data_IF_307879172421
#
_entry.id   IF_307879172421
#
_cell.length_a   1.000
_cell.length_b   1.000
_cell.length_c   1.000
_cell.angle_alpha   90.00
_cell.angle_beta   90.00
_cell.angle_gamma   90.00
#
_symmetry.space_group_name_H-M   'P 1'
#
loop_
_entity.id
_entity.type
_entity.pdbx_description
1 polymer ?
#
# COMPACT_ATOMS: atom_id res chain seq x y z
N UNK A 1 16.53 -19.50 -20.10
CA UNK A 1 15.48 -20.29 -21.27
C UNK A 1 14.43 -20.53 -20.06
N UNK A 2 13.59 -19.05 -21.05
CA UNK A 2 12.21 -18.36 -21.02
C UNK A 2 11.27 -19.56 -20.90
N UNK A 3 9.84 -20.09 -19.22
CA UNK A 3 9.53 -20.67 -19.61
C UNK A 3 8.22 -20.17 -20.04
N UNK A 4 7.65 -20.44 -21.08
CA UNK A 4 6.51 -19.73 -21.86
C UNK A 4 5.25 -20.88 -21.42
N UNK A 5 5.18 -21.94 -20.88
CA UNK A 5 4.43 -22.81 -20.24
C UNK A 5 3.44 -22.32 -19.82
N UNK A 6 3.68 -21.16 -18.98
CA UNK A 6 2.49 -20.92 -17.88
C UNK A 6 1.30 -19.84 -18.15
N UNK A 7 1.80 -19.17 -19.13
CA UNK A 7 0.63 -18.02 -20.17
C UNK A 7 -0.57 -18.86 -20.86
N UNK A 8 -0.25 -19.65 -21.55
CA UNK A 8 -1.32 -20.31 -21.96
C UNK A 8 -2.52 -20.63 -22.15
N UNK A 9 -2.73 -21.10 -20.91
CA UNK A 9 -3.92 -21.72 -19.83
C UNK A 9 -4.75 -20.70 -19.44
N UNK A 10 -4.29 -19.76 -18.96
CA UNK A 10 -5.89 -18.84 -19.19
C UNK A 10 -6.34 -17.95 -19.54
N UNK A 11 -6.23 -17.91 -20.57
CA UNK A 11 -6.95 -17.00 -21.72
C UNK A 11 -8.17 -17.67 -22.11
N UNK A 12 -8.62 -19.38 -22.40
CA UNK A 12 -9.90 -19.65 -23.00
C UNK A 12 -10.91 -19.99 -21.65
N UNK A 13 -10.84 -19.66 -20.63
CA UNK A 13 -12.16 -19.61 -19.82
C UNK A 13 -13.06 -18.10 -19.46
N UNK A 14 -12.72 -17.04 -19.87
CA UNK A 14 -13.55 -15.88 -19.61
C UNK A 14 -14.72 -15.73 -20.65
N UNK A 15 -15.24 -16.68 -21.60
CA UNK A 15 -16.22 -16.10 -22.34
C UNK A 15 -17.92 -16.76 -22.07
N UNK A 16 -18.17 -17.75 -20.96
CA UNK A 16 -19.12 -18.17 -20.72
C UNK A 16 -20.10 -17.51 -19.61
N UNK A 17 -19.88 -16.35 -19.52
CA UNK A 17 -20.42 -16.24 -17.94
C UNK A 17 -21.41 -14.51 -18.48
N UNK A 18 -22.45 -14.16 -19.65
CA UNK A 18 -22.82 -13.44 -19.55
C UNK A 18 -24.63 -13.72 -19.85
N UNK A 19 -25.47 -13.66 -19.06
CA UNK A 19 -26.96 -13.13 -19.22
C UNK A 19 -27.15 -12.33 -18.40
N UNK A 20 -27.45 -10.81 -18.93
CA UNK A 20 -28.12 -10.34 -18.29
C UNK A 20 -29.49 -10.02 -18.03
N UNK A 21 -30.35 -10.70 -17.41
CA UNK A 21 -31.38 -11.40 -17.58
C UNK A 21 -32.37 -11.41 -15.98
N UNK A 22 -32.05 -10.02 -14.93
CA UNK A 22 -33.17 -10.52 -13.90
C UNK A 22 -33.85 -8.94 -13.38
N UNK A 23 -34.72 -8.20 -14.09
CA UNK A 23 -35.08 -7.31 -13.35
C UNK A 23 -35.79 -7.23 -11.60
N UNK A 24 -35.81 -6.10 -10.80
CA UNK A 24 -36.52 -6.01 -9.74
C UNK A 24 -37.36 -4.61 -9.88
N UNK A 25 -38.69 -4.97 -8.96
CA UNK A 25 -39.61 -3.84 -9.01
C UNK A 25 -39.47 -2.53 -7.46
N UNK A 26 -40.33 -1.74 -8.08
CA UNK A 26 -40.56 -0.27 -7.53
C UNK A 26 -41.61 -0.78 -6.64
N UNK A 27 -41.40 0.31 -5.60
CA UNK A 27 -43.00 0.49 -5.01
C UNK A 27 -42.10 2.03 -3.99
N UNK A 28 -43.00 3.27 -3.92
CA UNK A 28 -42.76 4.42 -3.14
C UNK A 28 -43.10 4.55 -1.85
N UNK A 29 -42.46 5.41 -1.13
CA UNK A 29 -43.05 6.04 0.10
C UNK A 29 -42.59 7.67 0.65
N UNK A 30 -43.10 8.43 0.59
CA UNK A 30 -43.63 9.97 1.18
C UNK A 30 -43.06 9.98 2.65
N UNK A 31 -42.64 10.79 3.01
CA UNK A 31 -42.36 11.87 4.15
C UNK A 31 -41.47 12.79 4.38
N UNK A 32 -41.91 14.66 4.60
CA UNK A 32 -41.08 15.23 5.26
C UNK A 32 -40.87 15.05 6.81
N UNK A 33 -39.74 15.85 7.36
CA UNK A 33 -39.84 16.31 8.27
C UNK A 33 -39.90 18.10 8.58
N UNK A 34 -40.64 18.47 9.67
CA UNK A 34 -40.08 19.72 9.68
C UNK A 34 -39.60 20.76 10.21
N UNK A 35 -39.42 22.19 9.84
CA UNK A 35 -39.21 23.12 10.66
C UNK A 35 -39.17 23.95 11.64
N UNK A 36 -37.83 24.53 12.19
CA UNK A 36 -38.15 25.25 13.48
C UNK A 36 -36.94 26.75 13.60
N UNK A 37 -37.86 27.59 13.43
CA UNK A 37 -37.72 28.60 13.59
C UNK A 37 -37.27 29.18 14.89
N UNK A 38 -35.70 30.19 14.99
CA UNK A 38 -36.34 30.91 16.30
C UNK A 38 -35.18 32.15 15.68
N UNK A 39 -35.48 33.60 16.12
CA UNK A 39 -35.22 35.02 15.47
C UNK A 39 -34.11 35.62 16.56
N UNK A 40 -33.15 36.55 16.25
CA UNK A 40 -32.14 37.34 15.94
C UNK A 40 -32.22 38.26 17.56
N UNK A 41 -31.25 38.47 18.44
CA UNK A 41 -31.24 40.09 19.03
C UNK A 41 -29.23 40.06 18.66
N UNK A 42 -29.76 41.59 18.55
CA UNK A 42 -28.23 42.84 18.45
C UNK A 42 -28.59 43.30 19.63
N UNK A 43 -26.98 43.71 20.14
CA UNK A 43 -26.85 44.54 20.92
C UNK A 43 -25.44 45.08 20.49
N UNK A 44 -25.35 46.05 20.37
CA UNK A 44 -24.03 47.31 20.28
C UNK A 44 -23.03 47.72 21.33
N UNK A 45 -22.14 48.13 21.47
CA UNK A 45 -20.74 48.49 21.95
C UNK A 45 -20.07 48.83 21.87
N UNK A 46 -20.01 50.53 21.22
CA UNK A 46 -18.93 51.53 21.14
C UNK A 46 -17.79 51.72 21.80
N UNK A 47 -16.33 50.93 21.43
CA UNK A 47 -15.09 51.17 22.03
C UNK A 47 -14.77 52.41 21.23
N UNK A 48 -14.52 53.61 21.32
CA UNK A 48 -13.48 54.34 21.32
C UNK A 48 -11.68 53.89 20.32
N UNK A 49 -10.91 53.67 19.74
CA UNK A 49 -9.65 53.98 19.46
C UNK A 49 -9.08 54.52 18.47
N UNK A 50 -8.15 55.06 19.17
CA UNK A 50 -6.90 55.69 17.96
C UNK A 50 -6.35 55.24 17.03
N UNK A 51 -5.69 55.74 15.79
CA UNK A 51 -5.11 55.35 14.93
C UNK A 51 -4.04 56.20 14.75
N UNK A 52 -3.09 55.14 14.74
CA UNK A 52 -1.95 55.41 14.51
C UNK A 52 -1.69 54.83 12.87
N UNK A 53 -1.17 55.87 11.88
CA UNK A 53 -0.48 55.92 10.47
C UNK A 53 -0.70 54.29 10.09
N UNK A 54 -0.67 53.22 9.61
CA UNK A 54 -0.80 52.29 9.37
C UNK A 54 0.61 52.13 8.37
N UNK A 55 1.31 51.37 8.58
CA UNK A 55 2.45 50.43 7.34
C UNK A 55 1.78 49.66 6.47
N UNK A 56 1.88 49.81 5.10
CA UNK A 56 1.70 48.81 4.21
C UNK A 56 1.89 47.44 5.13
N UNK A 57 1.45 45.96 4.33
CA UNK A 57 1.29 45.11 4.93
C UNK A 57 2.52 45.01 3.88
N UNK A 58 3.50 43.11 4.30
CA UNK A 58 4.30 42.96 3.72
C UNK A 58 3.59 42.14 2.53
N UNK A 59 4.61 42.31 1.57
CA UNK A 59 4.00 41.53 0.43
C UNK A 59 3.84 39.98 1.06
N UNK A 60 2.31 39.43 0.50
CA UNK A 60 2.64 37.99 0.51
C UNK A 60 3.82 37.00 -0.28
N UNK A 61 4.03 36.06 0.93
CA UNK A 61 4.91 35.05 0.43
C UNK A 61 4.43 34.46 -1.30
N UNK A 62 5.87 33.83 -1.80
CA UNK A 62 5.26 33.16 -2.93
C UNK A 62 4.44 32.07 -2.91
N UNK A 63 3.08 31.94 -3.53
CA UNK A 63 2.83 30.89 -3.73
C UNK A 63 3.38 29.84 -3.78
N UNK A 64 3.47 28.38 -2.71
CA UNK A 64 3.71 27.40 -3.01
C UNK A 64 3.95 26.64 -3.77
N UNK A 65 4.81 26.03 -4.34
CA UNK A 65 5.20 25.51 -5.39
C UNK A 65 3.94 24.07 -6.04
N UNK A 66 3.71 23.94 -7.13
CA UNK A 66 2.84 22.81 -7.27
C UNK A 66 3.13 21.37 -6.64
N UNK A 67 2.44 20.79 -6.14
CA UNK A 67 2.44 19.59 -5.36
C UNK A 67 3.38 18.71 -6.29
N UNK A 68 3.27 18.40 -7.42
CA UNK A 68 4.30 17.56 -7.93
C UNK A 68 5.58 17.87 -8.00
N UNK A 69 6.25 19.40 -8.55
CA UNK A 69 7.59 19.45 -8.19
C UNK A 69 8.39 19.33 -6.85
N UNK A 70 7.35 19.44 -5.42
CA UNK A 70 7.84 18.87 -3.98
C UNK A 70 8.11 17.66 -4.62
N UNK A 71 7.32 16.53 -4.57
CA UNK A 71 7.61 15.25 -4.59
C UNK A 71 8.85 15.05 -5.30
N UNK A 72 9.03 15.70 -6.66
CA UNK A 72 10.42 15.61 -7.16
C UNK A 72 11.55 15.33 -6.43
N UNK A 73 11.55 16.56 -5.73
CA UNK A 73 12.76 17.20 -4.91
C UNK A 73 12.63 16.07 -3.98
N UNK A 74 11.87 14.99 -3.70
CA UNK A 74 12.03 13.99 -2.83
C UNK A 74 12.65 12.11 -3.64
N UNK A 75 13.07 12.85 -4.44
CA UNK A 75 13.29 11.52 -5.34
C UNK A 75 12.42 10.50 -5.59
N UNK A 76 11.06 11.04 -5.38
CA UNK A 76 9.70 10.59 -5.71
C UNK A 76 9.53 11.01 -6.76
N UNK A 77 8.98 9.74 -7.85
CA UNK A 77 8.47 9.76 -8.89
C UNK A 77 7.03 9.31 -9.13
N UNK A 78 6.15 10.68 -9.42
CA UNK A 78 4.85 10.19 -9.81
C UNK A 78 4.55 9.73 -11.17
N UNK A 79 4.00 8.75 -11.02
CA UNK A 79 3.38 7.99 -12.13
C UNK A 79 1.77 7.96 -12.64
N UNK A 80 1.34 8.37 -13.74
CA UNK A 80 0.02 8.36 -14.02
C UNK A 80 -0.31 8.11 -15.40
N UNK A 81 -0.97 7.92 -16.14
CA UNK A 81 -1.01 7.23 -16.88
C UNK A 81 -0.41 7.33 -18.50
N UNK A 82 0.15 8.74 -18.59
CA UNK A 82 0.44 9.15 -19.67
C UNK A 82 1.99 9.01 -19.95
N UNK A 83 2.99 8.73 -18.20
CA UNK A 83 4.05 8.38 -18.12
C UNK A 83 4.30 6.93 -17.99
N UNK A 84 3.06 5.92 -17.37
CA UNK A 84 3.17 4.48 -17.37
C UNK A 84 4.55 3.83 -18.05
N UNK A 85 4.23 4.33 -19.23
CA UNK A 85 5.17 3.46 -20.00
C UNK A 85 6.99 3.47 -20.14
N UNK A 86 6.99 4.53 -19.80
CA UNK A 86 7.89 5.66 -19.56
C UNK A 86 9.31 4.86 -18.57
N UNK A 87 8.43 4.88 -17.17
CA UNK A 87 8.85 4.99 -15.86
C UNK A 87 8.95 3.12 -15.80
N UNK A 88 8.32 2.41 -16.60
CA UNK A 88 8.41 1.19 -16.12
C UNK A 88 9.46 0.72 -17.15
N UNK A 89 10.01 1.68 -18.16
CA UNK A 89 11.52 1.29 -19.02
C UNK A 89 12.57 1.58 -18.46
N UNK A 90 12.36 2.54 -17.01
CA UNK A 90 13.83 2.80 -16.30
C UNK A 90 13.71 1.64 -15.21
N UNK A 91 12.70 1.45 -14.49
CA UNK A 91 12.51 0.30 -13.36
C UNK A 91 13.09 -0.94 -14.15
N UNK A 92 12.59 -1.22 -15.10
CA UNK A 92 12.97 -2.69 -15.58
C UNK A 92 14.99 -2.62 -16.04
N UNK A 93 15.22 -1.34 -15.72
CA UNK A 93 16.79 -1.54 -15.62
C UNK A 93 17.06 -1.51 -14.22
N UNK A 94 16.91 -0.39 -13.36
CA UNK A 94 16.77 -0.30 -11.54
C UNK A 94 17.01 -1.63 -11.63
N UNK A 95 15.73 -2.47 -11.33
CA UNK A 95 15.57 -3.81 -10.84
C UNK A 95 16.47 -4.32 -10.84
N UNK A 96 17.72 -4.38 -11.83
CA UNK A 96 18.85 -5.87 -12.34
C UNK A 96 19.93 -5.38 -11.31
N UNK A 97 20.27 -4.17 -11.03
CA UNK A 97 20.99 -3.67 -9.24
C UNK A 97 20.27 -3.60 -8.12
N UNK A 98 19.08 -3.08 -8.10
CA UNK A 98 18.24 -2.45 -6.65
C UNK A 98 17.06 -3.62 -6.83
N UNK A 99 17.01 -5.08 -6.41
CA UNK A 99 16.48 -5.69 -6.15
C UNK A 99 15.53 -6.01 -5.36
N UNK A 100 15.77 -5.29 -4.05
CA UNK A 100 15.27 -5.12 -2.71
C UNK A 100 13.80 -3.92 -3.18
N UNK A 101 13.05 -4.28 -3.21
CA UNK A 101 11.65 -3.02 -3.20
C UNK A 101 10.94 -3.56 -2.02
N UNK A 102 10.79 -2.22 -1.64
CA UNK A 102 9.99 -1.58 -1.00
C UNK A 102 8.32 -1.38 -1.00
N UNK A 103 7.38 -1.60 -0.81
CA UNK A 103 6.15 -1.27 -1.23
C UNK A 103 5.74 -0.80 0.05
N UNK A 104 3.94 0.37 -0.42
CA UNK A 104 3.25 0.28 0.27
C UNK A 104 1.56 0.38 -0.33
N UNK A 105 0.63 0.69 0.08
CA UNK A 105 -0.33 0.96 -0.96
C UNK A 105 -1.45 1.91 -0.20
N UNK A 106 -2.25 2.64 -0.56
CA UNK A 106 -3.44 3.47 -0.57
C UNK A 106 -4.53 3.03 -1.10
N UNK A 107 -5.28 2.81 -0.75
CA UNK A 107 -6.75 2.19 0.01
C UNK A 107 -7.84 2.56 0.06
N UNK A 108 -9.57 2.68 -0.52
CA UNK A 108 -10.13 3.19 0.10
C UNK A 108 -11.40 2.04 1.94
N UNK A 109 -9.90 2.30 2.80
CA UNK A 109 -10.53 1.50 4.23
C UNK A 109 -11.08 0.17 3.32
N UNK A 110 -12.00 0.02 4.62
CA UNK A 110 -12.71 -1.56 4.87
C UNK A 110 -13.94 -0.99 5.19
N UNK A 111 -15.22 -1.69 4.49
CA UNK A 111 -16.52 -0.83 3.90
C UNK A 111 -17.26 -1.97 4.47
N UNK A 112 -17.15 -3.73 4.80
CA UNK A 112 -17.62 -4.65 4.73
C UNK A 112 -17.01 -5.36 5.93
N UNK A 113 -17.70 -6.33 6.63
CA UNK A 113 -17.47 -7.25 7.62
C UNK A 113 -17.91 -8.57 7.13
N UNK A 114 -17.11 -9.74 6.92
CA UNK A 114 -17.60 -10.68 6.32
C UNK A 114 -19.15 -11.62 7.12
N UNK A 115 -20.01 -12.36 7.06
CA UNK A 115 -21.10 -12.67 8.00
C UNK A 115 -20.88 -14.45 8.00
N UNK A 116 -20.80 -15.32 8.79
CA UNK A 116 -20.70 -16.69 8.80
C UNK A 116 -19.73 -17.12 10.26
N UNK A 117 -20.05 -18.60 10.41
CA UNK A 117 -19.12 -19.01 11.34
C UNK A 117 -17.45 -18.90 10.62
N UNK A 118 -16.49 -19.03 11.74
CA UNK A 118 -15.06 -19.06 11.09
C UNK A 118 -14.30 -19.96 11.91
N UNK A 119 -13.24 -20.87 11.17
CA UNK A 119 -12.61 -21.61 12.07
C UNK A 119 -11.18 -21.03 12.81
N UNK A 120 -11.11 -19.92 13.12
CA UNK A 120 -10.25 -18.96 13.75
C UNK A 120 -10.06 -17.79 13.54
N UNK A 121 -9.55 -16.88 14.66
CA UNK A 121 -9.35 -15.29 14.24
C UNK A 121 -8.38 -15.30 13.13
N UNK A 122 -7.57 -15.64 12.67
CA UNK A 122 -6.31 -15.98 11.87
C UNK A 122 -7.33 -16.08 10.37
N UNK A 123 -8.19 -16.74 10.06
CA UNK A 123 -9.30 -17.15 9.10
C UNK A 123 -10.14 -16.03 8.84
N UNK A 124 -11.25 -15.33 10.35
CA UNK A 124 -11.39 -14.12 10.24
C UNK A 124 -10.93 -13.08 9.46
N UNK A 125 -9.59 -13.19 10.08
CA UNK A 125 -8.76 -11.82 9.55
C UNK A 125 -8.26 -11.70 7.69
N UNK A 126 -8.00 -12.92 7.03
CA UNK A 126 -8.26 -13.10 5.64
C UNK A 126 -9.82 -13.30 5.39
N UNK A 127 -10.80 -13.76 5.79
CA UNK A 127 -11.84 -13.27 5.14
C UNK A 127 -12.47 -11.59 5.18
N UNK A 128 -12.23 -11.24 5.78
CA UNK A 128 -12.21 -9.44 6.26
C UNK A 128 -10.73 -8.89 5.55
N UNK A 129 -10.12 -8.90 5.05
CA UNK A 129 -9.55 -8.81 4.30
C UNK A 129 -9.63 -8.75 2.52
N UNK A 130 -9.86 -10.45 2.07
CA UNK A 130 -10.58 -10.93 1.12
C UNK A 130 -11.75 -10.05 0.24
N UNK A 131 -12.88 -10.01 1.48
CA UNK A 131 -13.82 -9.15 1.53
C UNK A 131 -13.81 -8.16 0.74
N UNK A 132 -13.07 -7.14 1.40
CA UNK A 132 -12.83 -5.74 0.90
C UNK A 132 -11.75 -5.44 -0.30
N UNK A 133 -11.05 -6.65 -0.62
CA UNK A 133 -10.06 -6.80 -1.32
C UNK A 133 -10.74 -6.47 -2.71
N UNK A 134 -11.71 -7.78 -2.78
CA UNK A 134 -12.56 -7.82 -3.87
C UNK A 134 -13.53 -6.78 -4.03
N UNK A 135 -14.08 -6.12 -3.24
CA UNK A 135 -15.13 -5.00 -3.09
C UNK A 135 -14.43 -3.76 -3.53
N UNK A 136 -13.07 -3.25 -3.31
CA UNK A 136 -12.69 -1.93 -3.16
C UNK A 136 -11.61 -2.12 -4.50
N UNK A 137 -11.29 -0.87 -4.71
CA UNK A 137 -10.09 -0.44 -5.56
C UNK A 137 -8.90 0.18 -5.04
N UNK A 138 -7.68 0.03 -5.45
CA UNK A 138 -6.43 0.32 -4.80
C UNK A 138 -6.39 2.09 -5.33
N UNK A 139 -6.29 2.81 -4.28
CA UNK A 139 -5.85 4.21 -4.79
C UNK A 139 -4.19 4.91 -5.82
N UNK A 140 -3.34 4.26 -4.71
CA UNK A 140 -1.71 4.29 -4.98
C UNK A 140 -1.29 3.01 -4.72
N UNK A 141 0.01 3.01 -5.51
CA UNK A 141 1.46 1.82 -4.83
C UNK A 141 2.49 2.54 -4.95
N UNK A 142 3.07 2.08 -4.12
CA UNK A 142 4.92 3.20 -4.11
C UNK A 142 6.18 1.68 -3.92
N UNK A 143 6.64 2.34 -4.75
CA UNK A 143 7.84 0.82 -5.02
C UNK A 143 9.23 1.76 -4.98
N UNK A 144 9.73 1.07 -3.64
CA UNK A 144 11.25 2.19 -3.59
C UNK A 144 12.25 0.94 -4.03
N UNK A 145 13.36 1.58 -4.41
CA UNK A 145 14.28 0.47 -4.74
C UNK A 145 15.85 0.58 -4.09
N UNK A 146 16.10 -0.54 -3.64
CA UNK A 146 17.33 -0.64 -2.62
C UNK A 146 18.45 -1.32 -3.44
N UNK A 147 18.91 -2.23 -2.93
CA UNK A 147 20.47 -2.91 -3.25
C UNK A 147 20.60 -3.90 -1.77
N UNK A 148 21.79 -4.45 -2.27
CA UNK A 148 21.74 -5.70 -0.74
C UNK A 148 22.12 -4.63 0.73
N UNK A 149 22.74 -3.71 0.83
CA UNK A 149 23.14 -2.34 1.57
C UNK A 149 22.11 -1.84 1.94
N UNK A 150 20.70 -1.87 1.06
CA UNK A 150 20.17 -0.31 1.36
C UNK A 150 20.30 0.65 0.80
N UNK A 151 21.07 1.23 -0.30
CA UNK A 151 21.13 2.29 -0.93
C UNK A 151 20.48 2.11 -1.92
N UNK A 152 20.09 3.51 -2.43
CA UNK A 152 18.93 3.71 -3.25
C UNK A 152 19.73 3.89 -4.93
N UNK A 153 18.97 3.81 -5.97
CA UNK A 153 20.00 4.56 -7.47
C UNK A 153 19.78 5.71 -7.29
N UNK A 154 20.37 6.45 -8.09
CA UNK A 154 20.49 7.41 -8.99
C UNK A 154 19.56 8.43 -9.13
N UNK A 155 19.34 9.48 -8.51
CA UNK A 155 17.64 10.34 -9.16
C UNK A 155 16.85 9.82 -8.21
N UNK A 156 15.57 9.34 -9.32
CA UNK A 156 14.77 8.79 -8.15
C UNK A 156 14.80 7.51 -7.76
N UNK A 157 14.05 7.49 -6.71
CA UNK A 157 14.30 6.08 -5.49
C UNK A 157 13.07 5.47 -5.73
N UNK A 158 11.99 5.85 -5.86
CA UNK A 158 10.74 6.00 -5.51
C UNK A 158 9.82 6.31 -6.54
N UNK A 159 8.73 5.17 -6.98
CA UNK A 159 7.63 5.60 -7.77
C UNK A 159 6.62 5.32 -7.22
N UNK A 160 5.52 6.36 -7.26
CA UNK A 160 4.31 6.48 -6.94
C UNK A 160 2.97 6.51 -7.77
N UNK A 161 2.58 5.17 -8.47
CA UNK A 161 1.82 4.78 -8.92
C UNK A 161 0.33 5.49 -8.86
N UNK A 162 -0.38 6.40 -9.18
CA UNK A 162 -1.31 6.80 -8.94
C UNK A 162 -2.64 5.78 -9.84
N UNK A 163 -3.56 4.87 -9.33
CA UNK A 163 -4.56 4.44 -9.91
C UNK A 163 -5.82 5.42 -10.44
N UNK A 164 -6.83 5.09 -11.51
CA UNK A 164 -7.47 5.28 -11.43
C UNK A 164 -8.43 5.36 -10.42
N UNK A 165 -9.45 6.61 -10.11
CA UNK A 165 -10.28 6.14 -9.18
C UNK A 165 -11.52 7.28 -9.39
N UNK A 166 -12.09 6.99 -8.89
CA UNK A 166 -13.64 8.06 -8.95
C UNK A 166 -14.60 7.85 -7.75
N UNK A 167 -14.94 9.08 -6.86
CA UNK A 167 -15.73 8.96 -5.59
C UNK A 167 -17.45 9.12 -5.87
N UNK A 168 -17.58 8.99 -7.43
CA UNK A 168 -19.09 8.73 -7.77
C UNK A 168 -19.08 7.58 -8.20
N UNK A 169 -18.26 6.45 -8.40
CA UNK A 169 -18.45 5.52 -9.11
C UNK A 169 -17.94 4.39 -7.87
N UNK A 170 -16.55 4.60 -7.72
CA UNK A 170 -15.97 3.61 -6.25
C UNK A 170 -17.02 3.22 -5.03
N UNK A 171 -16.74 2.20 -4.45
CA UNK A 171 -17.15 2.10 -3.33
C UNK A 171 -15.75 2.62 -2.02
N UNK A 172 -16.04 3.26 -0.70
CA UNK A 172 -14.75 3.56 -0.15
C UNK A 172 -15.75 3.78 1.71
N UNK A 173 -14.59 4.19 2.52
CA UNK A 173 -15.16 4.51 3.48
C UNK A 173 -14.79 5.42 3.52
N UNK A 174 -15.87 6.77 4.54
CA UNK A 174 -15.23 7.70 4.86
C UNK A 174 -14.20 8.66 4.95
N UNK A 175 -13.96 8.28 6.24
CA UNK A 175 -12.88 8.60 6.99
C UNK A 175 -11.41 8.12 6.52
N UNK A 176 -11.54 7.28 5.61
CA UNK A 176 -10.21 7.02 4.43
C UNK A 176 -10.01 8.18 3.63
N UNK A 177 -11.41 8.36 3.05
CA UNK A 177 -11.40 8.93 1.89
C UNK A 177 -10.43 10.65 2.51
N UNK A 178 -11.08 11.08 3.42
CA UNK A 178 -11.05 12.47 4.58
C UNK A 178 -9.06 12.21 4.68
N UNK A 179 -8.95 11.12 5.18
CA UNK A 179 -7.53 10.81 5.86
C UNK A 179 -6.69 11.05 4.18
N UNK A 180 -6.71 10.47 3.36
CA UNK A 180 -6.44 10.67 1.76
C UNK A 180 -6.33 11.93 1.60
N UNK A 181 -6.95 12.76 1.40
CA UNK A 181 -7.46 13.95 1.30
C UNK A 181 -6.46 15.01 1.79
N UNK A 182 -6.77 14.58 3.12
CA UNK A 182 -5.17 15.54 3.98
C UNK A 182 -3.51 15.28 3.78
N UNK A 183 -4.09 14.13 3.23
CA UNK A 183 -2.27 13.81 2.65
C UNK A 183 -2.01 14.07 1.52
N UNK A 184 -2.83 14.87 1.05
CA UNK A 184 -2.42 15.37 -0.70
C UNK A 184 -3.01 14.78 -1.64
N UNK A 185 -3.92 13.81 -1.04
CA UNK A 185 -4.23 13.09 -2.49
C UNK A 185 -5.27 13.67 -3.19
N UNK A 186 -4.94 13.96 -4.73
CA UNK A 186 -6.04 14.74 -5.79
C UNK A 186 -7.07 13.54 -6.50
N UNK A 187 -7.84 13.34 -6.15
CA UNK A 187 -9.13 12.12 -6.40
C UNK A 187 -9.64 12.78 -7.82
N UNK A 188 -9.78 14.26 -7.92
CA UNK A 188 -10.23 14.43 -9.45
C UNK A 188 -9.02 14.03 -10.23
N UNK A 189 -7.78 14.04 -10.33
CA UNK A 189 -6.48 14.23 -11.16
C UNK A 189 -6.65 12.46 -11.01
N UNK A 190 -6.90 11.05 -10.36
CA UNK A 190 -6.91 10.34 -10.25
C UNK A 190 -7.82 9.70 -11.19
N UNK A 191 -9.61 10.02 -10.91
CA UNK A 191 -10.49 10.15 -11.60
C UNK A 191 -10.32 10.15 -13.41
N UNK A 192 -9.55 11.97 -13.19
CA UNK A 192 -9.48 12.06 -14.93
C UNK A 192 -8.02 11.53 -15.91
N UNK A 193 -6.99 11.16 -14.59
CA UNK A 193 -5.66 10.66 -15.04
C UNK A 193 -4.83 9.34 -14.91
N UNK A 194 -5.39 8.96 -13.49
CA UNK A 194 -4.79 7.50 -12.92
C UNK A 194 -5.02 6.72 -13.84
N UNK A 195 -3.71 5.81 -13.82
CA UNK A 195 -3.54 4.56 -14.29
C UNK A 195 -4.60 3.37 -14.57
N UNK A 196 -4.40 2.92 -15.92
CA UNK A 196 -5.49 1.78 -15.94
C UNK A 196 -5.69 0.63 -14.86
N UNK A 197 -5.82 -0.12 -13.93
CA UNK A 197 -5.38 -1.33 -13.14
C UNK A 197 -4.48 -2.51 -14.03
N UNK A 198 -5.73 -2.70 -15.49
CA UNK A 198 -5.29 -3.83 -16.00
C UNK A 198 -3.77 -3.63 -16.72
N UNK A 199 -3.91 -2.11 -17.53
CA UNK A 199 -2.34 -1.84 -18.15
C UNK A 199 -1.23 -1.85 -17.34
N UNK A 200 -1.72 -1.19 -15.86
CA UNK A 200 -0.56 -1.47 -15.02
C UNK A 200 -0.33 -2.97 -15.02
N UNK A 201 -1.07 -4.02 -14.69
CA UNK A 201 -1.01 -5.39 -14.49
C UNK A 201 -0.17 -5.92 -15.45
N UNK A 202 -0.27 -5.88 -16.83
CA UNK A 202 0.07 -6.15 -17.93
C UNK A 202 1.48 -5.81 -18.19
N UNK A 203 2.07 -4.58 -17.14
CA UNK A 203 3.36 -4.39 -17.60
C UNK A 203 4.42 -4.64 -16.47
N UNK A 204 3.89 -4.54 -15.51
CA UNK A 204 4.46 -5.38 -14.42
C UNK A 204 4.76 -6.64 -14.31
N UNK A 205 4.14 -7.27 -14.87
CA UNK A 205 3.89 -9.02 -15.21
C UNK A 205 5.23 -9.15 -15.76
N UNK A 206 5.82 -8.37 -16.92
CA UNK A 206 6.86 -8.40 -17.62
C UNK A 206 8.17 -7.32 -17.21
N UNK A 207 8.03 -7.07 -16.28
CA UNK A 207 8.78 -5.90 -15.39
C UNK A 207 10.45 -6.57 -15.27
N UNK A 208 10.13 -8.10 -14.53
CA UNK A 208 11.21 -8.46 -13.82
C UNK A 208 11.13 -8.37 -12.39
N UNK A 209 10.27 -7.60 -11.65
CA UNK A 209 9.66 -7.21 -10.35
C UNK A 209 9.06 -8.29 -9.56
N UNK A 210 7.92 -9.31 -10.46
CA UNK A 210 7.27 -10.64 -10.18
C UNK A 210 7.78 -11.62 -10.90
N UNK A 211 7.77 -12.91 -10.04
CA UNK A 211 7.50 -14.23 -10.68
C UNK A 211 9.52 -14.52 -10.70
N UNK A 212 9.51 -13.64 -9.58
CA UNK A 212 11.76 -13.44 -9.72
C UNK A 212 11.98 -13.81 -8.70
N UNK A 213 12.95 -15.06 -8.63
CA UNK A 213 13.24 -15.29 -7.14
C UNK A 213 14.66 -14.35 -6.66
N UNK A 214 15.31 -13.49 -7.41
CA UNK A 214 16.00 -12.47 -6.68
C UNK A 214 15.61 -11.36 -6.19
N UNK A 215 14.04 -11.04 -6.73
CA UNK A 215 13.62 -10.18 -6.47
C UNK A 215 12.79 -10.56 -4.39
N UNK A 216 13.01 -9.23 -3.93
CA UNK A 216 13.02 -9.01 -1.84
C UNK A 216 12.33 -7.90 -2.17
N UNK A 217 11.17 -8.30 -1.57
CA UNK A 217 10.27 -7.70 -1.39
C UNK A 217 10.19 -7.38 -0.03
N UNK A 218 9.42 -6.09 0.44
CA UNK A 218 9.71 -5.01 1.95
C UNK A 218 8.37 -4.55 2.18
N UNK A 219 8.24 -4.89 3.05
CA UNK A 219 6.56 -4.43 3.28
C UNK A 219 6.21 -4.02 5.09
N UNK A 220 5.14 -3.46 5.28
CA UNK A 220 4.88 -2.99 6.58
C UNK A 220 3.58 -3.62 6.95
N UNK A 221 3.27 -4.47 7.65
CA UNK A 221 1.54 -4.96 7.97
C UNK A 221 0.83 -5.09 6.86
N UNK A 222 1.42 -5.84 5.94
CA UNK A 222 0.80 -5.76 4.06
C UNK A 222 0.15 -6.61 3.62
N UNK A 223 -0.26 -7.07 4.77
CA UNK A 223 -1.86 -7.99 4.48
C UNK A 223 -2.95 -7.46 3.01
N UNK A 224 -3.28 -6.28 3.26
CA UNK A 224 -4.04 -5.49 2.21
C UNK A 224 -3.05 -5.19 0.62
N UNK A 225 -1.75 -4.85 1.21
CA UNK A 225 -0.99 -4.45 -0.02
C UNK A 225 -0.82 -5.75 -0.85
N UNK A 226 -0.47 -6.72 -0.40
CA UNK A 226 -0.40 -8.02 -1.39
C UNK A 226 -1.43 -8.54 -1.77
N UNK A 227 -3.08 -8.55 -1.08
CA UNK A 227 -3.99 -8.65 -1.32
C UNK A 227 -4.43 -7.95 -3.02
N UNK A 228 -4.54 -6.59 -2.85
CA UNK A 228 -4.57 -5.52 -3.66
C UNK A 228 -3.28 -6.09 -5.42
N UNK A 229 -2.34 -6.28 -4.41
CA UNK A 229 -1.42 -6.89 -6.01
C UNK A 229 -1.82 -7.79 -6.55
N UNK A 230 -2.39 -8.96 -5.28
CA UNK A 230 -2.24 -10.21 -6.46
C UNK A 230 -3.50 -10.34 -7.07
N UNK A 231 -4.76 -9.29 -6.09
CA UNK A 231 -6.07 -9.15 -7.03
C UNK A 231 -5.33 -8.75 -8.85
N UNK A 232 -5.19 -7.63 -8.58
CA UNK A 232 -4.40 -6.62 -9.67
C UNK A 232 -3.60 -7.78 -10.76
N UNK A 233 -2.99 -9.04 -10.64
CA UNK A 233 -1.77 -9.37 -10.94
C UNK A 233 -2.70 -10.56 -11.63
N UNK A 234 -3.67 -11.70 -10.89
CA UNK A 234 -4.37 -12.56 -11.54
C UNK A 234 -5.84 -11.93 -12.05
N UNK A 235 -6.16 -10.98 -11.85
CA UNK A 235 -7.99 -10.12 -12.24
C UNK A 235 -8.72 -11.29 -12.25
N UNK A 236 -8.28 -11.60 -10.86
CA UNK A 236 -9.39 -12.60 -10.33
C UNK A 236 -9.73 -11.91 -8.60
N UNK A 237 -11.16 -12.00 -8.19
CA UNK A 237 -10.97 -12.23 -6.89
C UNK A 237 -10.07 -12.78 -5.95
N UNK A 238 -9.73 -12.87 -4.38
CA UNK A 238 -8.63 -13.50 -3.95
C UNK A 238 -9.13 -15.02 -3.40
N UNK A 239 -8.08 -15.91 -3.39
CA UNK A 239 -8.86 -17.08 -3.26
C UNK A 239 -9.96 -17.34 -1.79
N UNK A 240 -10.33 -18.17 -2.14
CA UNK A 240 -11.49 -18.48 -0.73
C UNK A 240 -11.13 -18.93 0.10
N UNK A 241 -9.47 -19.68 0.44
CA UNK A 241 -9.02 -20.15 1.62
C UNK A 241 -7.42 -19.67 1.52
N UNK A 242 -7.08 -19.54 2.73
CA UNK A 242 -5.99 -18.70 3.11
C UNK A 242 -4.81 -18.83 2.40
N UNK A 243 -4.66 -20.66 2.73
CA UNK A 243 -3.19 -21.38 2.08
C UNK A 243 -3.24 -21.21 0.87
N UNK A 244 -4.40 -21.01 -0.10
CA UNK A 244 -4.71 -20.93 -1.62
C UNK A 244 -4.32 -19.18 -1.53
N UNK A 245 -4.57 -18.59 -1.07
CA UNK A 245 -3.76 -17.37 -0.80
C UNK A 245 -2.62 -17.43 -0.74
N UNK A 246 -1.54 -17.91 0.18
CA UNK A 246 -0.59 -17.78 0.35
C UNK A 246 0.12 -18.37 -0.87
N UNK A 247 -0.16 -19.98 -1.32
CA UNK A 247 0.82 -20.34 -2.18
C UNK A 247 0.65 -19.58 -3.64
N UNK A 248 -0.51 -18.81 -4.13
CA UNK A 248 -0.51 -17.94 -4.80
C UNK A 248 0.36 -16.68 -4.81
N UNK A 249 0.26 -16.38 -4.01
CA UNK A 249 1.42 -15.24 -3.26
C UNK A 249 2.61 -15.26 -3.25
N UNK A 250 3.34 -16.61 -2.79
CA UNK A 250 4.59 -16.89 -3.18
C UNK A 250 5.10 -17.50 -4.14
N UNK A 251 4.11 -17.89 -5.32
CA UNK A 251 4.30 -18.04 -6.73
C UNK A 251 4.99 -16.51 -7.41
N UNK A 252 3.89 -15.45 -6.91
CA UNK A 252 4.21 -13.85 -7.72
C UNK A 252 5.63 -12.95 -6.91
N UNK A 253 5.75 -13.83 -5.88
CA UNK A 253 6.24 -12.88 -4.46
C UNK A 253 7.18 -13.89 -4.12
N UNK A 254 7.98 -14.35 -4.06
CA UNK A 254 9.15 -15.72 -3.56
C UNK A 254 9.67 -15.47 -2.50
N UNK A 255 10.00 -13.86 -2.26
CA UNK A 255 11.32 -13.83 -0.72
C UNK A 255 10.08 -12.35 -0.44
N UNK A 256 9.54 -12.10 0.59
CA UNK A 256 8.52 -11.29 1.30
C UNK A 256 9.14 -11.21 2.98
N UNK A 257 9.19 -9.53 3.27
CA UNK A 257 10.04 -9.62 4.29
C UNK A 257 8.78 -8.72 5.23
N UNK A 258 8.15 -8.68 5.69
CA UNK A 258 6.88 -7.53 6.61
C UNK A 258 7.34 -7.28 8.15
N UNK A 259 7.92 -6.11 7.91
CA UNK A 259 8.27 -5.41 8.80
C UNK A 259 7.79 -5.20 9.85
N UNK A 260 6.68 -5.61 10.07
CA UNK A 260 5.81 -5.35 11.25
C UNK A 260 5.69 -6.70 11.53
N UNK A 261 6.28 -8.11 11.19
CA UNK A 261 5.95 -9.05 11.68
C UNK A 261 7.81 -8.94 12.08
N UNK A 262 8.26 -9.03 11.43
CA UNK A 262 10.16 -8.96 12.05
C UNK A 262 10.23 -8.56 13.17
N UNK A 263 9.00 -6.72 13.99
CA UNK A 263 9.49 -6.34 15.24
C UNK A 263 8.61 -7.36 16.01
N UNK A 264 7.83 -8.37 15.63
CA UNK A 264 7.96 -9.08 16.91
C UNK A 264 9.22 -10.08 17.52
N UNK A 265 9.84 -10.51 16.68
CA UNK A 265 11.42 -10.85 17.11
C UNK A 265 12.67 -10.03 17.53
N UNK A 266 12.13 -8.69 17.66
CA UNK A 266 12.81 -6.96 18.05
C UNK A 266 11.99 -6.86 19.39
N UNK A 267 13.38 -6.71 20.63
CA UNK A 267 13.10 -6.48 22.01
C UNK A 267 12.69 -4.75 21.62
N UNK A 268 11.83 -4.43 21.99
CA UNK A 268 11.15 -2.70 22.06
C UNK A 268 10.77 -1.76 21.44
N UNK A 269 10.27 -3.08 19.82
CA UNK A 269 9.89 -2.40 18.60
C UNK A 269 8.61 -2.65 18.66
N UNK A 270 7.67 -1.33 18.56
CA UNK A 270 5.89 -1.17 18.76
C UNK A 270 5.81 -0.65 17.96
N UNK A 271 4.37 -0.51 17.44
CA UNK A 271 3.43 0.98 17.12
C UNK A 271 3.76 1.18 15.48
N UNK A 272 2.90 1.78 14.88
CA UNK A 272 2.76 2.43 13.58
C UNK A 272 4.23 2.56 12.59
N UNK A 273 4.25 2.20 11.20
CA UNK A 273 5.34 3.01 10.72
C UNK A 273 6.00 3.98 11.28
N UNK A 274 5.27 5.17 11.35
CA UNK A 274 5.73 6.08 12.19
C UNK A 274 6.04 6.20 13.60
N UNK A 275 5.64 5.69 13.89
CA UNK A 275 6.33 5.07 15.47
C UNK A 275 7.50 4.44 15.27
N UNK A 276 7.80 3.67 14.43
CA UNK A 276 8.97 2.46 14.61
C UNK A 276 9.36 3.66 13.96
N UNK A 277 9.74 4.07 12.89
CA UNK A 277 10.61 5.71 11.93
C UNK A 277 11.37 5.94 13.14
N UNK A 278 10.50 6.56 14.01
CA UNK A 278 10.97 7.66 15.37
C UNK A 278 11.38 6.78 16.58
N UNK A 279 11.53 5.68 15.96
CA UNK A 279 11.94 4.79 17.52
C UNK A 279 13.70 4.47 16.93
N UNK A 280 13.29 4.32 15.26
CA UNK A 280 15.09 3.67 14.71
C UNK A 280 15.59 5.62 14.42
N UNK A 281 15.32 6.49 15.19
CA UNK A 281 15.33 7.62 14.54
C UNK A 281 15.97 7.73 12.83
N UNK A 282 14.40 7.56 12.10
CA UNK A 282 15.25 7.43 10.94
C UNK A 282 13.65 8.71 10.31
N UNK A 283 14.69 9.82 9.62
CA UNK A 283 13.45 10.93 8.72
C UNK A 283 12.85 10.64 7.60
N UNK A 284 11.61 10.79 7.84
CA UNK A 284 10.40 10.60 6.29
C UNK A 284 11.15 11.66 5.44
N UNK A 285 10.98 11.28 3.93
CA UNK A 285 11.15 11.86 2.84
C UNK A 285 9.51 11.34 1.90
N UNK A 286 9.13 12.89 1.22
CA UNK A 286 7.80 13.02 1.35
C UNK A 286 6.44 12.86 2.19
N UNK A 287 5.67 12.98 1.56
CA UNK A 287 4.29 13.21 2.55
C UNK A 287 3.99 12.27 3.09
N UNK A 288 3.48 12.03 4.23
CA UNK A 288 2.81 10.92 5.13
C UNK A 288 1.53 10.67 4.53
N UNK A 289 1.32 9.17 4.46
CA UNK A 289 0.09 8.68 4.11
C UNK A 289 -0.12 8.90 2.53
N UNK A 290 1.11 8.51 1.71
CA UNK A 290 0.85 8.52 0.52
C UNK A 290 2.36 7.00 0.00
N UNK A 291 1.63 5.95 -0.80
CA UNK A 291 2.46 5.23 -0.55
C UNK A 291 3.97 5.16 -1.14
N UNK A 292 4.06 6.13 -1.96
CA UNK A 292 5.53 6.45 -2.18
C UNK A 292 6.51 6.54 -1.19
N UNK A 293 6.15 7.59 -0.11
CA UNK A 293 6.75 7.77 1.10
C UNK A 293 6.82 6.75 2.13
N UNK A 294 6.03 6.21 2.36
CA UNK A 294 5.78 5.25 3.09
C UNK A 294 6.34 4.28 2.69
N UNK A 295 6.17 3.87 1.50
CA UNK A 295 7.02 2.57 0.64
C UNK A 295 8.66 2.49 1.04
N UNK A 296 8.81 4.48 0.76
CA UNK A 296 9.99 4.29 1.31
C UNK A 296 11.01 4.33 2.70
N UNK A 297 9.82 4.62 3.22
CA UNK A 297 10.16 4.82 4.92
C UNK A 297 10.14 3.35 5.57
N UNK A 298 9.65 2.41 4.68
CA UNK A 298 9.20 1.13 4.81
C UNK A 298 10.72 -0.06 4.58
N UNK A 299 11.67 0.88 3.36
CA UNK A 299 12.65 0.14 3.48
C UNK A 299 13.57 1.15 4.03
N UNK A 300 13.96 1.90 4.73
CA UNK A 300 14.58 2.54 5.83
C UNK A 300 14.73 1.92 6.96
N UNK A 301 13.31 1.24 7.34
CA UNK A 301 13.04 0.46 8.50
C UNK A 301 13.50 -0.86 8.64
N UNK A 302 13.21 -1.57 7.31
CA UNK A 302 13.89 -2.60 7.29
C UNK A 302 15.29 -2.39 7.25
N UNK A 303 15.98 -1.92 6.40
CA UNK A 303 17.58 -2.37 6.77
C UNK A 303 18.33 -1.62 8.00
N UNK A 304 17.04 -0.82 8.71
CA UNK A 304 17.80 -0.54 10.28
C UNK A 304 17.55 -1.58 10.97
N UNK A 305 16.56 -2.09 11.48
CA UNK A 305 15.99 -3.57 11.58
C UNK A 305 17.44 -4.48 11.34
N UNK A 306 17.67 -4.61 10.14
CA UNK A 306 18.55 -5.68 9.81
C UNK A 306 20.05 -5.40 10.32
N UNK A 307 20.24 -4.27 10.51
CA UNK A 307 21.77 -3.90 10.80
C UNK A 307 21.41 -4.65 12.11
N UNK A 308 20.43 -3.66 13.28
CA UNK A 308 20.78 -3.96 14.93
C UNK A 308 20.21 -5.36 15.30
N UNK A 309 19.24 -6.05 14.73
CA UNK A 309 19.06 -6.87 15.15
C UNK A 309 19.22 -8.46 14.62
N UNK A 310 19.70 -8.43 13.18
CA UNK A 310 19.63 -9.79 12.60
C UNK A 310 21.10 -10.12 12.44
N UNK A 311 21.90 -8.91 12.47
CA UNK A 311 23.65 -9.53 11.87
C UNK A 311 23.36 -10.06 10.12
N UNK A 312 22.31 -9.47 9.64
CA UNK A 312 22.14 -10.03 8.15
C UNK A 312 21.00 -11.54 8.03
N UNK A 313 21.39 -11.92 9.23
CA UNK A 313 20.56 -13.21 8.95
C UNK A 313 19.12 -13.55 9.44
N UNK A 314 18.30 -13.12 8.03
CA UNK A 314 17.18 -12.63 8.40
C UNK A 314 16.34 -13.78 7.37
N UNK A 315 16.91 -15.15 6.66
CA UNK A 315 15.86 -15.65 5.62
C UNK A 315 15.50 -16.54 6.37
N UNK A 316 15.13 -16.58 7.85
CA UNK A 316 14.05 -17.95 8.19
C UNK A 316 12.65 -17.44 8.29
N UNK A 317 12.96 -15.90 8.57
CA UNK A 317 11.76 -14.68 8.54
C UNK A 317 11.11 -14.67 7.52
N UNK A 318 11.31 -15.11 5.89
CA UNK A 318 10.48 -14.75 4.98
C UNK A 318 9.47 -15.11 4.86
N UNK A 319 8.43 -14.76 3.86
CA UNK A 319 7.12 -15.74 3.79
C UNK A 319 6.18 -15.34 4.33
N UNK A 320 6.15 -14.49 6.01
CA UNK A 320 5.08 -14.44 6.45
C UNK A 320 4.44 -12.43 6.54
N UNK A 321 3.11 -12.41 7.37
CA UNK A 321 2.67 -11.28 6.64
C UNK A 321 2.14 -11.15 8.10
N UNK A 322 1.98 -9.79 8.84
CA UNK A 322 1.82 -9.62 10.09
C UNK A 322 0.14 -9.96 9.83
N UNK A 323 -0.79 -10.61 10.54
CA UNK A 323 -2.10 -10.86 11.27
C UNK A 323 -2.23 -12.16 10.33
N UNK A 324 -1.64 -12.46 9.27
CA UNK A 324 -1.91 -13.73 8.28
C UNK A 324 -1.14 -14.54 8.99
N UNK A 325 -1.67 -16.29 8.25
CA UNK A 325 -1.27 -17.70 8.30
C UNK A 325 -0.96 -18.19 10.05
N UNK A 326 -1.10 -19.42 9.92
CA UNK A 326 -0.79 -20.32 11.37
C UNK A 326 0.59 -19.58 11.68
N UNK A 327 0.90 -19.41 13.09
CA UNK A 327 2.15 -19.24 13.48
C UNK A 327 2.70 -20.52 13.43
N UNK A 328 3.70 -20.11 12.88
CA UNK A 328 5.34 -21.31 12.77
C UNK A 328 5.54 -21.06 14.31
N UNK A 329 5.43 -22.38 14.42
CA UNK A 329 5.99 -23.01 16.01
C UNK A 329 7.11 -23.51 15.22
N UNK A 330 8.04 -22.69 15.54
CA UNK A 330 9.56 -22.79 15.74
C UNK A 330 9.46 -23.86 16.85
N UNK A 331 9.41 -25.20 16.33
CA UNK A 331 9.47 -26.62 17.74
C UNK A 331 11.56 -25.67 17.67
N UNK A 332 11.96 -25.02 19.13
CA UNK A 332 13.00 -25.13 19.35
C UNK A 332 13.20 -26.48 19.28
N UNK A 333 13.58 -27.11 19.05
CA UNK A 333 14.41 -28.63 18.80
C UNK A 333 14.98 -29.47 17.40
N UNK A 334 15.33 -28.76 16.33
CA UNK A 334 16.11 -29.80 15.72
C UNK A 334 17.78 -29.12 15.30
N UNK A 335 18.50 -28.81 16.30
CA UNK A 335 19.77 -28.97 15.58
C UNK A 335 20.49 -30.67 15.44
N UNK A 336 20.59 -31.21 14.59
CA UNK A 336 21.39 -32.48 14.74
C UNK A 336 22.50 -32.65 16.18
N UNK A 337 22.36 -32.71 16.52
CA UNK A 337 23.64 -33.09 18.11
C UNK A 337 24.15 -34.11 17.16
N UNK A 338 25.12 -32.99 16.77
CA UNK A 338 26.42 -33.40 16.11
C UNK A 338 27.45 -34.76 17.03
N UNK A 339 27.30 -35.68 17.03
CA UNK A 339 28.21 -36.72 18.30
C UNK A 339 29.57 -35.80 18.01
N UNK A 340 29.82 -35.51 18.55
CA UNK A 340 31.52 -35.61 19.65
C UNK A 340 31.45 -34.48 20.21
N UNK A 341 31.42 -34.67 21.85
CA UNK A 341 31.76 -33.32 22.73
C UNK A 341 33.17 -33.78 22.87
N UNK A 342 34.29 -32.97 22.35
CA UNK A 342 35.51 -32.61 22.50
C UNK A 342 36.13 -31.69 22.06
N UNK A 343 36.46 -30.36 23.09
CA UNK A 343 36.68 -28.98 22.02
C UNK A 343 38.87 -29.24 21.73
N UNK A 344 38.51 -28.61 20.69
CA UNK A 344 39.73 -27.94 20.03
C UNK A 344 39.49 -26.89 19.28
#
# INVERSE_FOLDING_TARGET
MFRADKIFVYVNEAKDLMDPRRGYFSYPYSGQPPTYYHPLFSAGMQAVNFVPMSQPPPPPPPPPPPASQAIEDYGIKDVWNYNLHEEFRIIRQIVQKYHWVAMDTEFPGVVARPIGEFRSTADYQYQLLRCNVDLLRIIQLGLTFMDENGQTPPGYTTWQFNFKFSLQEDMYAQDSIDLLQNSGLQFRKHEEEGIDPLEFAEIIMTSGLVLMDNIKWLSFHSGYDFGYLLKLLTDQNLPAEENDFFQTLHMYFPTIYDVKYLMKLCKNLKGGLQEVADQLELRRVGPQHQAGSDSHLTGMAFFKIKEIFFDDNIESSSGHLYGLGAPFSVTANNFPEGADGKPI
#
